data_IF_001345662223
#
_entry.id   IF_001345662223
#
_cell.length_a   1.000
_cell.length_b   1.000
_cell.length_c   1.000
_cell.angle_alpha   90.00
_cell.angle_beta   90.00
_cell.angle_gamma   90.00
#
_symmetry.space_group_name_H-M   'P 1'
#
loop_
_entity.id
_entity.type
_entity.pdbx_description
1 polymer ?
#
# COMPACT_ATOMS: atom_id res chain seq x y z
N UNK A 1 -25.44 21.83 37.29
CA UNK A 1 -24.48 21.47 36.38
C UNK A 1 -23.36 21.54 37.88
N UNK A 2 -22.08 20.52 37.60
CA UNK A 2 -21.18 20.99 38.46
C UNK A 2 -20.45 21.85 38.57
N UNK A 3 -20.11 22.57 39.33
CA UNK A 3 -19.21 23.38 39.46
C UNK A 3 -17.91 23.04 39.47
N UNK A 4 -17.04 24.64 39.44
CA UNK A 4 -15.09 24.20 39.12
C UNK A 4 -14.78 25.66 39.10
N UNK A 5 -13.75 25.74 39.28
CA UNK A 5 -12.99 27.36 39.27
C UNK A 5 -12.43 27.54 38.18
N UNK A 6 -13.03 29.03 37.93
CA UNK A 6 -12.88 30.10 37.35
C UNK A 6 -11.80 29.36 36.63
N UNK A 7 -10.46 30.03 36.97
CA UNK A 7 -9.26 29.28 36.81
C UNK A 7 -9.19 28.05 36.05
N UNK A 8 -9.44 27.21 36.58
CA UNK A 8 -9.79 25.85 35.80
C UNK A 8 -10.60 25.55 34.68
N UNK A 9 -11.66 26.31 34.66
CA UNK A 9 -12.92 26.88 33.27
C UNK A 9 -11.89 27.05 32.30
N UNK A 10 -11.06 28.37 32.60
CA UNK A 10 -10.12 28.76 31.79
C UNK A 10 -9.01 27.67 30.89
N UNK A 11 -8.06 27.07 32.62
CA UNK A 11 -6.95 25.63 31.64
C UNK A 11 -7.73 25.22 30.99
N UNK A 12 -8.78 24.76 30.94
CA UNK A 12 -9.66 23.43 30.59
C UNK A 12 -9.62 23.69 28.52
N UNK A 13 -9.97 25.14 28.29
CA UNK A 13 -9.41 25.60 26.64
C UNK A 13 -7.84 25.06 26.05
N UNK A 14 -6.80 25.47 27.30
CA UNK A 14 -5.92 24.67 26.41
C UNK A 14 -5.66 23.60 26.63
N UNK A 15 -6.21 22.61 27.56
CA UNK A 15 -6.74 20.91 27.01
C UNK A 15 -7.02 20.72 25.57
N UNK A 16 -8.00 21.42 25.79
CA UNK A 16 -9.08 21.51 24.50
C UNK A 16 -7.97 21.80 23.22
N UNK A 17 -7.08 22.87 23.34
CA UNK A 17 -6.50 23.11 22.20
C UNK A 17 -5.08 21.75 21.82
N UNK A 18 -4.44 21.42 22.60
CA UNK A 18 -4.05 20.25 22.64
C UNK A 18 -4.38 18.61 22.19
N UNK A 19 -5.78 18.84 22.63
CA UNK A 19 -6.59 17.54 22.06
C UNK A 19 -6.99 17.91 21.10
N UNK A 20 -7.09 18.91 20.46
CA UNK A 20 -7.47 19.48 18.98
C UNK A 20 -6.09 19.00 18.04
N UNK A 21 -5.06 19.23 18.73
CA UNK A 21 -3.42 19.37 17.78
C UNK A 21 -3.28 17.42 17.77
N UNK A 22 -4.10 17.09 18.84
CA UNK A 22 -3.58 15.19 19.09
C UNK A 22 -4.66 14.70 17.85
N UNK A 23 -6.16 15.21 17.56
CA UNK A 23 -6.90 14.85 16.78
C UNK A 23 -6.24 15.24 15.36
N UNK A 24 -5.51 16.16 15.08
CA UNK A 24 -5.07 16.40 13.61
C UNK A 24 -3.55 15.62 13.35
N UNK A 25 -3.08 15.83 14.24
CA UNK A 25 -1.60 14.28 13.83
C UNK A 25 -2.32 13.23 13.92
N UNK A 26 -3.30 12.47 14.54
CA UNK A 26 -4.00 11.44 14.32
C UNK A 26 -5.09 10.95 12.92
N UNK A 27 -5.63 12.73 12.21
CA UNK A 27 -5.79 12.48 10.91
C UNK A 27 -4.75 12.76 10.15
N UNK A 28 -3.39 13.73 10.15
CA UNK A 28 -2.60 13.59 9.13
C UNK A 28 -2.29 12.20 9.27
N UNK A 29 -1.50 11.36 9.85
CA UNK A 29 -1.27 10.42 10.28
C UNK A 29 -2.10 9.10 9.40
N UNK A 30 -2.83 9.27 9.25
CA UNK A 30 -3.79 8.08 8.55
C UNK A 30 -4.57 8.71 7.15
N UNK A 31 -4.43 10.03 6.97
CA UNK A 31 -4.42 10.42 5.60
C UNK A 31 -3.03 10.46 4.69
N UNK A 32 -1.84 10.34 5.35
CA UNK A 32 -1.08 10.46 4.53
C UNK A 32 -0.88 9.81 2.75
N UNK A 33 -0.59 10.50 1.85
CA UNK A 33 -0.33 10.11 0.30
C UNK A 33 0.58 9.05 -0.06
N UNK A 34 1.35 8.59 0.64
CA UNK A 34 2.01 7.59 1.03
C UNK A 34 1.50 6.21 0.75
N UNK A 35 0.13 6.08 1.91
CA UNK A 35 -0.48 4.99 1.99
C UNK A 35 -1.24 4.82 0.52
N UNK A 36 -1.75 5.69 -0.09
CA UNK A 36 -2.38 5.61 -1.56
C UNK A 36 -1.76 4.98 -2.45
N UNK A 37 -0.62 5.72 -2.43
CA UNK A 37 0.60 5.47 -3.20
C UNK A 37 1.10 3.91 -3.23
N UNK A 38 1.33 3.02 -1.87
CA UNK A 38 1.60 1.71 -1.20
C UNK A 38 0.47 0.83 -2.36
N UNK A 39 -0.89 1.33 -1.95
CA UNK A 39 -2.15 0.44 -2.36
C UNK A 39 -2.11 0.44 -3.92
N UNK A 40 -1.71 1.35 -4.22
CA UNK A 40 -1.47 1.34 -5.66
C UNK A 40 -0.50 0.61 -6.40
N UNK A 41 0.81 0.82 -5.94
CA UNK A 41 1.76 -0.11 -6.38
C UNK A 41 1.92 -1.54 -5.97
N UNK A 42 1.03 -1.86 -4.92
CA UNK A 42 0.52 -3.10 -4.85
C UNK A 42 -0.21 -4.07 -5.87
N UNK A 43 -0.91 -2.74 -6.28
CA UNK A 43 -1.86 -3.58 -7.08
C UNK A 43 -1.38 -3.63 -8.58
N UNK A 44 -0.68 -2.78 -8.24
CA UNK A 44 0.19 -2.76 -10.04
C UNK A 44 1.10 -4.23 -9.59
N UNK A 45 1.62 -4.75 -8.38
CA UNK A 45 2.87 -5.91 -8.36
C UNK A 45 2.19 -7.01 -8.64
N UNK A 46 0.68 -7.20 -7.99
CA UNK A 46 -0.26 -8.47 -8.28
C UNK A 46 -0.71 -8.79 -9.63
N UNK A 47 -0.45 -7.78 -10.44
CA UNK A 47 -0.67 -7.63 -12.19
C UNK A 47 0.51 -8.67 -12.58
N UNK A 48 1.60 -7.51 -12.14
CA UNK A 48 3.08 -7.78 -13.09
C UNK A 48 3.64 -9.05 -12.40
N UNK A 49 3.32 -9.97 -10.78
CA UNK A 49 3.39 -10.86 -10.74
C UNK A 49 3.01 -12.23 -11.11
N UNK A 50 1.67 -11.94 -11.79
CA UNK A 50 0.96 -12.68 -12.49
C UNK A 50 1.59 -13.30 -13.77
N UNK A 51 2.23 -12.06 -14.59
CA UNK A 51 2.69 -12.05 -15.52
C UNK A 51 3.92 -12.24 -15.47
N UNK A 52 4.48 -12.61 -14.92
CA UNK A 52 6.40 -12.92 -14.31
C UNK A 52 5.96 -14.52 -14.21
N UNK A 53 5.16 -15.30 -13.45
CA UNK A 53 4.66 -16.53 -13.57
C UNK A 53 4.78 -16.73 -14.78
N UNK A 54 3.75 -16.39 -15.46
CA UNK A 54 3.10 -16.79 -16.90
C UNK A 54 4.25 -16.72 -17.70
N UNK A 55 5.19 -15.81 -17.68
CA UNK A 55 6.32 -15.82 -18.90
C UNK A 55 7.25 -16.67 -18.08
N UNK A 56 7.33 -17.47 -17.49
CA UNK A 56 8.56 -17.98 -16.36
C UNK A 56 7.94 -19.59 -16.94
N UNK A 57 6.79 -19.74 -16.99
CA UNK A 57 6.63 -21.03 -17.31
C UNK A 57 6.09 -21.43 -19.07
N UNK A 58 6.15 -20.02 -19.31
CA UNK A 58 6.21 -20.49 -20.85
C UNK A 58 7.78 -20.65 -21.70
N UNK A 59 8.41 -20.16 -20.87
CA UNK A 59 10.02 -20.25 -20.98
C UNK A 59 10.63 -21.64 -20.98
N UNK A 60 9.83 -22.12 -19.48
CA UNK A 60 10.16 -23.23 -19.39
C UNK A 60 9.58 -24.59 -19.72
N UNK A 61 8.42 -24.42 -20.50
CA UNK A 61 7.81 -25.16 -21.47
C UNK A 61 8.53 -25.35 -22.86
N UNK A 62 8.87 -24.25 -23.27
CA UNK A 62 9.78 -24.34 -24.23
C UNK A 62 10.58 -24.52 -24.48
N UNK A 63 11.70 -24.48 -23.47
CA UNK A 63 12.59 -24.70 -23.01
C UNK A 63 12.73 -26.73 -22.93
N UNK A 64 11.60 -27.61 -22.62
CA UNK A 64 11.49 -28.51 -22.33
C UNK A 64 10.87 -28.55 -23.85
N UNK A 65 10.10 -28.77 -24.61
CA UNK A 65 9.66 -28.62 -26.10
C UNK A 65 11.34 -28.35 -26.82
N UNK A 66 12.22 -27.59 -26.91
CA UNK A 66 13.54 -27.40 -27.41
C UNK A 66 14.26 -28.34 -27.35
N UNK A 67 14.59 -29.28 -26.00
CA UNK A 67 15.18 -30.30 -25.51
C UNK A 67 14.57 -31.29 -26.58
N UNK A 68 13.59 -31.78 -26.50
CA UNK A 68 12.43 -32.82 -27.41
C UNK A 68 12.48 -32.63 -28.74
N UNK A 69 13.10 -31.38 -29.47
CA UNK A 69 13.56 -31.54 -30.85
C UNK A 69 14.34 -31.45 -31.29
N UNK A 70 15.55 -31.02 -30.12
CA UNK A 70 16.93 -31.33 -30.09
C UNK A 70 17.35 -32.95 -30.23
N UNK A 71 16.22 -33.50 -29.31
CA UNK A 71 16.65 -35.35 -28.97
C UNK A 71 15.69 -36.14 -30.39
N UNK A 72 14.87 -35.54 -31.17
CA UNK A 72 14.12 -35.78 -32.20
C UNK A 72 15.23 -35.94 -33.57
N UNK A 73 15.46 -34.67 -33.94
CA UNK A 73 16.70 -34.40 -34.74
C UNK A 73 18.15 -35.37 -34.03
N UNK A 74 18.32 -35.56 -33.27
CA UNK A 74 19.40 -36.58 -32.79
C UNK A 74 19.35 -37.73 -33.25
N UNK A 75 18.48 -38.43 -32.91
CA UNK A 75 17.64 -39.41 -33.10
C UNK A 75 17.75 -40.23 -34.84
N UNK A 76 17.29 -39.26 -36.02
CA UNK A 76 17.58 -39.05 -37.06
C UNK A 76 18.89 -38.96 -37.56
N UNK A 77 19.43 -38.36 -36.92
CA UNK A 77 20.72 -38.32 -37.58
C UNK A 77 21.54 -39.55 -37.43
N UNK A 78 21.61 -39.92 -35.98
CA UNK A 78 22.25 -41.06 -35.60
C UNK A 78 21.76 -42.48 -36.28
N UNK A 79 20.63 -42.18 -36.42
CA UNK A 79 20.59 -43.46 -37.56
C UNK A 79 20.81 -43.37 -39.00
N UNK A 80 20.75 -41.79 -39.70
CA UNK A 80 21.61 -41.88 -41.27
C UNK A 80 22.95 -41.88 -40.55
N UNK A 81 23.37 -41.83 -40.05
CA UNK A 81 25.40 -42.02 -39.63
C UNK A 81 24.85 -43.73 -39.76
N UNK A 82 24.42 -44.34 -39.35
CA UNK A 82 24.77 -45.98 -39.10
C UNK A 82 24.43 -46.21 -40.25
N UNK A 83 23.37 -45.75 -41.24
CA UNK A 83 23.04 -46.17 -42.43
C UNK A 83 23.96 -45.91 -43.37
N UNK A 84 24.56 -44.89 -43.51
CA UNK A 84 25.76 -44.47 -44.44
C UNK A 84 26.93 -44.97 -44.07
N UNK A 85 27.19 -45.92 -42.98
CA UNK A 85 28.38 -46.41 -42.49
C UNK A 85 27.86 -47.59 -42.81
N UNK A 86 26.83 -48.28 -42.68
CA UNK A 86 26.67 -49.83 -43.63
C UNK A 86 26.91 -49.43 -45.49
N UNK A 87 26.39 -48.05 -45.72
CA UNK A 87 26.62 -48.31 -47.19
C UNK A 87 27.77 -48.47 -47.42
N UNK A 88 28.34 -47.27 -46.82
CA UNK A 88 30.08 -47.42 -47.32
C UNK A 88 30.88 -48.73 -46.75
N UNK A 89 30.61 -49.46 -45.99
CA UNK A 89 31.32 -50.36 -46.08
C UNK A 89 31.33 -51.67 -47.04
N UNK A 90 30.18 -51.52 -48.14
CA UNK A 90 29.65 -52.41 -49.04
C UNK A 90 28.89 -53.82 -48.46
N UNK A 91 28.63 -53.64 -47.69
CA UNK A 91 28.29 -54.98 -47.06
C UNK A 91 26.75 -55.35 -47.43
N UNK A 92 26.48 -56.27 -48.60
CA UNK A 92 24.99 -56.23 -48.66
C UNK A 92 24.81 -56.77 -49.95
N UNK A 93 23.85 -57.27 -50.40
CA UNK A 93 23.37 -57.31 -51.92
C UNK A 93 23.29 -55.79 -52.87
N UNK A 94 23.35 -55.92 -54.02
CA UNK A 94 23.21 -54.15 -54.74
C UNK A 94 21.71 -53.58 -54.53
N UNK A 95 20.88 -54.62 -54.36
CA UNK A 95 19.52 -54.18 -53.78
C UNK A 95 19.33 -53.34 -52.08
N UNK A 96 20.15 -54.16 -51.37
CA UNK A 96 20.37 -53.48 -49.82
C UNK A 96 20.68 -52.45 -49.61
N UNK A 97 22.01 -52.29 -50.75
CA UNK A 97 23.00 -50.92 -50.61
C UNK A 97 21.60 -49.63 -51.41
N UNK A 98 21.22 -50.18 -52.59
CA UNK A 98 19.97 -48.99 -53.22
C UNK A 98 18.82 -48.74 -52.21
N UNK A 99 18.40 -49.75 -51.63
CA UNK A 99 17.28 -49.34 -50.64
C UNK A 99 17.43 -48.69 -49.23
N UNK A 100 19.27 -48.51 -48.64
CA UNK A 100 19.73 -47.78 -48.31
C UNK A 100 19.88 -46.57 -48.64
N UNK A 101 20.57 -46.18 -50.05
CA UNK A 101 20.32 -44.94 -50.37
C UNK A 101 18.87 -44.29 -50.18
N UNK A 102 17.98 -45.07 -51.00
CA UNK A 102 17.09 -44.22 -50.71
C UNK A 102 16.24 -44.29 -49.16
N UNK A 103 16.82 -44.96 -48.30
CA UNK A 103 16.49 -44.57 -46.87
C UNK A 103 17.28 -43.43 -46.29
N UNK A 104 18.55 -43.11 -46.60
CA UNK A 104 19.16 -42.27 -46.35
C UNK A 104 18.58 -40.98 -46.90
N UNK A 105 18.06 -41.48 -48.18
CA UNK A 105 17.12 -39.60 -48.74
C UNK A 105 15.85 -39.60 -47.63
N UNK A 106 15.29 -40.19 -47.55
CA UNK A 106 13.77 -40.05 -46.41
C UNK A 106 14.63 -39.42 -45.35
N UNK A 107 15.79 -40.37 -44.51
CA UNK A 107 16.13 -39.77 -43.42
C UNK A 107 16.52 -38.25 -43.36
N UNK A 108 17.26 -37.67 -44.35
CA UNK A 108 17.55 -36.06 -44.40
C UNK A 108 16.52 -35.41 -44.79
N UNK A 109 15.40 -36.13 -45.87
CA UNK A 109 14.34 -34.90 -45.63
C UNK A 109 13.89 -35.21 -44.16
N UNK A 110 13.15 -36.25 -43.43
CA UNK A 110 13.02 -36.27 -42.32
C UNK A 110 13.46 -35.31 -41.22
N UNK A 111 14.94 -35.05 -41.21
CA UNK A 111 15.77 -34.42 -40.49
C UNK A 111 16.25 -32.96 -40.86
N UNK A 112 15.57 -32.57 -41.98
CA UNK A 112 15.42 -30.95 -42.39
C UNK A 112 13.77 -30.32 -41.89
N UNK A 113 13.04 -31.30 -42.08
CA UNK A 113 11.42 -31.17 -41.39
C UNK A 113 11.58 -30.86 -39.56
N UNK A 114 12.69 -31.78 -39.12
CA UNK A 114 12.77 -31.74 -37.65
C UNK A 114 13.96 -30.24 -37.28
N UNK A 115 14.54 -29.87 -38.13
CA UNK A 115 15.14 -28.77 -37.68
C UNK A 115 15.22 -27.92 -37.89
N UNK A 116 13.48 -27.64 -39.01
CA UNK A 116 12.74 -26.55 -38.78
C UNK A 116 11.89 -26.11 -38.17
N UNK A 117 11.45 -27.27 -37.30
CA UNK A 117 10.86 -26.93 -35.78
C UNK A 117 11.36 -26.95 -34.74
N UNK A 118 13.08 -27.39 -34.37
CA UNK A 118 13.75 -26.65 -33.77
C UNK A 118 14.35 -25.61 -33.61
N UNK A 119 13.89 -25.26 -35.11
CA UNK A 119 14.40 -23.91 -35.14
C UNK A 119 12.91 -22.72 -35.07
N UNK A 120 12.03 -23.22 -34.84
CA UNK A 120 10.77 -22.60 -34.91
C UNK A 120 10.97 -22.49 -33.18
N UNK A 121 10.95 -23.59 -32.36
CA UNK A 121 11.18 -23.48 -31.35
C UNK A 121 11.88 -22.38 -30.41
N UNK A 122 13.18 -22.47 -30.96
CA UNK A 122 14.07 -21.34 -30.38
C UNK A 122 13.75 -20.15 -30.89
N UNK A 123 13.47 -19.99 -31.88
CA UNK A 123 12.89 -18.45 -31.71
C UNK A 123 11.75 -18.42 -30.83
N UNK A 124 10.67 -18.49 -30.95
CA UNK A 124 9.79 -18.12 -29.92
C UNK A 124 10.49 -18.43 -28.29
N UNK A 125 11.21 -19.57 -28.29
CA UNK A 125 12.01 -19.72 -26.72
C UNK A 125 13.02 -18.02 -26.67
N UNK A 126 13.08 -17.49 -27.51
CA UNK A 126 14.25 -16.19 -27.32
C UNK A 126 13.03 -15.35 -27.00
N UNK A 127 12.03 -15.03 -27.75
CA UNK A 127 11.15 -14.05 -27.89
C UNK A 127 10.31 -14.02 -26.48
N UNK A 128 10.29 -15.26 -25.52
CA UNK A 128 9.80 -15.27 -24.59
C UNK A 128 10.53 -15.20 -23.51
N UNK A 129 12.13 -15.39 -23.36
CA UNK A 129 13.07 -15.11 -22.63
C UNK A 129 13.53 -13.68 -22.73
N UNK A 130 13.29 -12.84 -23.65
CA UNK A 130 13.23 -11.44 -23.64
C UNK A 130 12.19 -11.13 -23.26
N UNK A 131 10.56 -11.38 -23.45
CA UNK A 131 9.65 -10.66 -22.54
C UNK A 131 9.95 -11.10 -21.00
N UNK A 132 10.46 -12.35 -20.89
CA UNK A 132 10.72 -12.39 -19.35
C UNK A 132 11.40 -11.71 -18.39
N UNK A 133 12.52 -11.38 -19.29
CA UNK A 133 13.79 -10.31 -18.96
C UNK A 133 12.84 -9.26 -18.36
N UNK A 134 11.82 -8.42 -19.94
CA UNK A 134 11.48 -7.41 -19.42
C UNK A 134 10.60 -7.15 -18.16
N UNK A 135 9.52 -7.88 -17.89
CA UNK A 135 8.86 -8.37 -16.95
C UNK A 135 9.53 -8.27 -15.59
N UNK A 136 10.11 -9.13 -15.08
CA UNK A 136 11.40 -9.40 -14.47
C UNK A 136 12.04 -7.94 -13.94
N UNK A 137 12.24 -6.86 -14.76
CA UNK A 137 12.86 -6.21 -14.72
C UNK A 137 11.87 -4.44 -14.18
N UNK A 138 10.61 -5.09 -14.87
CA UNK A 138 9.35 -3.94 -14.56
C UNK A 138 9.49 -4.05 -13.19
N UNK A 139 9.12 -5.62 -12.74
CA UNK A 139 9.00 -6.19 -11.23
C UNK A 139 9.79 -5.91 -10.20
N UNK A 140 10.57 -5.96 -10.23
CA UNK A 140 11.84 -5.56 -9.42
C UNK A 140 11.62 -4.01 -9.67
N UNK A 141 11.93 -3.27 -10.71
CA UNK A 141 11.24 -1.54 -10.00
C UNK A 141 10.39 -1.16 -8.95
N UNK A 142 9.48 -2.08 -9.90
CA UNK A 142 8.30 -2.26 -8.68
C UNK A 142 8.05 -1.65 -7.48
N UNK A 143 8.86 -3.08 -7.20
CA UNK A 143 9.15 -3.65 -5.44
C UNK A 143 10.32 -2.80 -4.92
N UNK A 144 11.26 -2.37 -5.57
CA UNK A 144 11.78 -1.13 -5.57
C UNK A 144 11.58 0.29 -5.25
N UNK A 145 10.28 0.73 -5.88
CA UNK A 145 9.35 1.95 -5.77
C UNK A 145 8.57 1.56 -4.61
N UNK A 146 8.22 0.40 -4.12
CA UNK A 146 7.27 0.48 -2.88
C UNK A 146 7.94 0.34 -1.77
N UNK A 147 9.15 -0.17 -1.70
CA UNK A 147 10.16 -0.31 -0.85
C UNK A 147 11.11 1.46 -0.31
N UNK A 148 10.79 1.98 -1.94
CA UNK A 148 11.26 3.65 -0.85
C UNK A 148 9.77 4.42 -0.26
N UNK A 149 8.60 4.26 -0.90
CA UNK A 149 7.34 5.13 -0.40
C UNK A 149 7.27 4.35 0.94
N UNK A 150 7.14 2.97 1.58
CA UNK A 150 7.29 2.33 2.59
C UNK A 150 8.11 2.99 3.96
N UNK A 151 9.33 3.15 3.08
CA UNK A 151 10.39 4.27 4.13
C UNK A 151 9.76 5.64 4.34
N UNK A 152 9.37 6.30 3.14
CA UNK A 152 9.31 7.53 3.60
C UNK A 152 7.86 7.74 3.98
N UNK A 153 6.86 6.45 4.32
CA UNK A 153 5.51 6.15 5.24
C UNK A 153 6.22 6.04 6.75
N UNK A 154 7.15 5.34 6.50
CA UNK A 154 7.66 4.99 8.10
C UNK A 154 8.34 6.37 8.83
N UNK A 155 9.24 7.07 7.97
CA UNK A 155 10.29 8.46 8.58
C UNK A 155 8.93 9.30 8.87
N UNK A 156 7.97 9.55 8.39
CA UNK A 156 6.93 10.32 8.65
C UNK A 156 5.70 10.30 9.81
N UNK A 157 5.74 8.87 9.60
CA UNK A 157 5.24 8.09 11.16
C UNK A 157 5.83 8.34 12.36
N UNK A 158 7.19 8.13 11.68
CA UNK A 158 8.06 8.15 13.69
C UNK A 158 7.95 9.68 13.94
N UNK A 159 8.14 10.86 12.72
CA UNK A 159 7.69 12.13 12.94
C UNK A 159 6.40 12.73 13.77
N UNK A 160 5.65 12.33 13.12
CA UNK A 160 3.81 12.14 13.78
C UNK A 160 3.82 11.75 15.32
N UNK A 161 4.15 10.33 15.13
CA UNK A 161 4.40 9.86 16.59
C UNK A 161 4.89 10.07 17.34
N UNK A 162 6.08 10.65 17.51
CA UNK A 162 7.23 11.97 18.25
C UNK A 162 6.39 12.96 18.25
N UNK A 163 5.77 13.67 17.56
CA UNK A 163 5.02 14.75 17.55
C UNK A 163 3.85 14.91 18.90
N UNK A 164 3.15 13.75 18.46
CA UNK A 164 1.96 13.01 19.06
C UNK A 164 2.61 12.68 20.36
N UNK A 165 3.57 12.15 20.82
CA UNK A 165 3.75 11.81 22.31
C UNK A 165 4.14 13.17 23.02
N UNK A 166 4.85 14.16 22.20
CA UNK A 166 5.20 15.53 23.32
C UNK A 166 3.56 15.89 23.44
N UNK A 167 3.07 16.01 22.34
CA UNK A 167 1.51 16.96 22.56
C UNK A 167 0.72 16.00 23.68
N UNK A 168 0.90 15.03 24.02
CA UNK A 168 0.32 14.07 24.66
C UNK A 168 0.93 14.26 26.09
N UNK A 169 2.00 14.55 26.81
CA UNK A 169 2.70 14.70 27.60
C UNK A 169 2.34 16.23 28.05
N UNK A 170 2.09 17.36 27.14
CA UNK A 170 2.09 18.81 27.65
C UNK A 170 0.29 18.78 27.84
N UNK A 171 -0.77 18.01 26.97
CA UNK A 171 -1.94 17.36 27.73
C UNK A 171 -2.10 17.31 28.91
N UNK A 172 -0.90 16.03 29.43
CA UNK A 172 -1.45 15.53 30.61
C UNK A 172 -0.97 16.41 31.90
N UNK A 173 0.21 17.25 31.48
CA UNK A 173 0.60 18.40 32.43
C UNK A 173 -0.54 19.24 32.33
N UNK A 174 -1.16 19.77 31.41
CA UNK A 174 -2.08 20.69 31.20
C UNK A 174 -3.22 20.64 32.44
N UNK A 175 -3.78 19.36 32.17
CA UNK A 175 -4.48 18.14 33.02
C UNK A 175 -4.80 18.69 34.80
N UNK A 176 -3.33 18.51 34.59
CA UNK A 176 -3.24 18.10 36.05
C UNK A 176 -3.38 19.35 37.29
N UNK A 177 -3.95 18.82 37.95
CA UNK A 177 -4.53 19.67 38.77
C UNK A 177 -5.82 20.81 38.79
N UNK A 178 -6.44 20.26 37.14
CA UNK A 178 -7.98 20.63 36.73
C UNK A 178 -8.93 20.01 37.70
N UNK A 179 -10.06 20.76 38.62
CA UNK A 179 -11.17 19.87 39.20
C UNK A 179 -11.50 18.94 38.03
N UNK A 180 -11.63 17.47 39.25
CA UNK A 180 -12.04 15.89 38.21
C UNK A 180 -13.30 15.46 37.94
N UNK A 181 -14.35 17.02 38.38
CA UNK A 181 -15.81 16.76 37.83
C UNK A 181 -15.57 17.80 36.45
N UNK A 182 -14.87 18.66 36.62
CA UNK A 182 -14.78 19.45 35.23
C UNK A 182 -14.22 18.64 34.08
N UNK A 183 -12.73 17.67 34.02
CA UNK A 183 -12.86 16.93 33.51
C UNK A 183 -13.09 15.54 32.90
N UNK A 184 -14.03 15.54 33.92
CA UNK A 184 -14.92 14.53 33.17
C UNK A 184 -15.67 14.73 32.51
N UNK A 185 -16.47 15.22 32.81
CA UNK A 185 -17.41 16.36 32.10
C UNK A 185 -16.97 16.51 30.45
N UNK A 186 -15.87 16.62 30.68
CA UNK A 186 -14.73 17.89 29.40
C UNK A 186 -14.93 16.43 28.81
N UNK A 187 -14.16 15.09 29.23
CA UNK A 187 -13.68 14.25 28.55
C UNK A 187 -14.71 13.34 28.28
N UNK A 188 -16.02 13.01 28.90
CA UNK A 188 -17.14 12.60 28.05
C UNK A 188 -17.69 13.42 26.99
N UNK A 189 -18.03 15.01 27.08
CA UNK A 189 -18.33 15.57 25.77
C UNK A 189 -17.65 15.55 24.50
N UNK A 190 -15.92 15.26 24.67
CA UNK A 190 -15.07 15.41 23.86
C UNK A 190 -15.10 13.91 22.98
N UNK A 191 -15.48 12.59 23.88
CA UNK A 191 -15.44 11.25 23.40
C UNK A 191 -17.50 11.28 22.64
N UNK A 192 -18.28 12.25 22.80
CA UNK A 192 -19.64 12.34 22.21
C UNK A 192 -19.49 13.25 21.06
N UNK A 193 -18.38 14.07 20.90
CA UNK A 193 -18.72 15.50 20.39
C UNK A 193 -17.35 15.70 19.64
N UNK A 194 -16.16 14.94 19.33
CA UNK A 194 -14.87 15.21 19.08
C UNK A 194 -14.46 16.32 19.89
N UNK A 195 -14.53 17.17 20.55
CA UNK A 195 -14.27 18.33 21.10
C UNK A 195 -15.62 18.94 22.52
N UNK A 196 -15.01 18.71 23.82
CA UNK A 196 -15.94 18.83 24.84
C UNK A 196 -15.91 20.52 25.56
N UNK A 197 -15.16 21.49 24.57
CA UNK A 197 -14.97 22.83 25.69
C UNK A 197 -15.11 23.76 24.09
N UNK A 198 -15.41 24.86 24.69
CA UNK A 198 -15.40 25.86 23.57
C UNK A 198 -15.37 27.56 24.59
N UNK A 199 -14.72 28.84 23.75
CA UNK A 199 -14.56 29.80 24.69
C UNK A 199 -16.25 30.39 24.08
N UNK A 200 -16.38 31.20 25.25
CA UNK A 200 -17.77 32.33 24.80
C UNK A 200 -17.24 33.71 24.71
N UNK A 201 -16.62 34.12 23.36
CA UNK A 201 -15.99 35.13 22.80
C UNK A 201 -17.43 36.32 22.45
N UNK A 202 -17.77 36.83 23.54
CA UNK A 202 -19.01 37.72 23.32
C UNK A 202 -20.42 37.50 23.50
N UNK A 203 -20.69 37.30 22.32
CA UNK A 203 -22.33 36.46 22.04
C UNK A 203 -22.21 35.21 21.47
N UNK A 204 -20.57 34.83 21.20
CA UNK A 204 -20.53 33.53 20.27
C UNK A 204 -19.94 32.28 20.87
N UNK A 205 -20.19 31.32 20.60
CA UNK A 205 -19.16 30.22 21.30
C UNK A 205 -18.43 29.83 19.71
N UNK A 206 -17.22 29.49 19.97
CA UNK A 206 -16.20 29.19 19.30
C UNK A 206 -16.51 27.56 18.45
N UNK A 207 -16.84 26.84 19.77
CA UNK A 207 -17.08 25.63 18.92
C UNK A 207 -18.04 25.02 18.29
N UNK A 208 -19.31 26.06 18.21
CA UNK A 208 -20.21 25.83 16.96
C UNK A 208 -20.13 27.30 16.17
N UNK A 209 -19.53 28.02 16.65
CA UNK A 209 -19.23 29.45 15.85
C UNK A 209 -20.69 29.98 15.82
N UNK A 210 -21.68 29.63 16.31
CA UNK A 210 -23.26 30.61 16.28
C UNK A 210 -23.33 31.25 17.15
N UNK A 211 -24.10 32.79 17.19
CA UNK A 211 -24.14 33.70 18.11
C UNK A 211 -25.44 32.76 19.32
N UNK A 212 -25.20 33.02 20.17
CA UNK A 212 -26.15 32.13 21.91
C UNK A 212 -27.35 33.60 21.37
N UNK A 213 -28.92 32.53 21.74
CA UNK A 213 -29.75 33.87 21.51
C UNK A 213 -29.27 34.94 23.02
N UNK A 214 -30.54 36.04 23.08
CA UNK A 214 -30.34 37.01 24.13
C UNK A 214 -30.51 36.26 25.46
N UNK A 215 -31.76 35.64 25.52
CA UNK A 215 -31.98 35.35 26.93
C UNK A 215 -31.41 34.22 27.26
N UNK A 216 -30.52 32.86 26.63
CA UNK A 216 -29.63 32.23 27.10
C UNK A 216 -28.01 32.69 27.28
N UNK A 217 -28.07 33.72 26.49
CA UNK A 217 -26.57 34.56 26.95
C UNK A 217 -26.80 35.47 28.75
N UNK A 218 -27.93 35.81 28.79
CA UNK A 218 -28.53 36.66 30.18
C UNK A 218 -28.92 35.57 31.01
N UNK A 219 -29.28 34.18 30.65
CA UNK A 219 -29.39 33.01 31.67
C UNK A 219 -27.76 32.45 31.62
N UNK A 220 -26.40 32.83 30.91
CA UNK A 220 -25.30 32.36 31.32
C UNK A 220 -24.26 33.57 32.46
N UNK A 221 -24.79 34.70 31.74
CA UNK A 221 -24.39 35.83 32.60
C UNK A 221 -25.10 35.92 34.08
N UNK A 222 -25.99 35.54 34.00
CA UNK A 222 -26.55 35.15 35.44
C UNK A 222 -26.00 34.42 36.57
N UNK A 223 -25.59 33.42 35.88
CA UNK A 223 -25.12 32.26 36.44
C UNK A 223 -23.81 32.56 37.33
N UNK A 224 -23.27 31.96 38.56
CA UNK A 224 -22.08 32.27 39.34
C UNK A 224 -21.27 32.18 38.21
N UNK A 225 -19.79 32.76 38.76
CA UNK A 225 -18.72 32.48 37.62
C UNK A 225 -18.40 30.93 37.64
N UNK A 226 -18.02 30.26 39.01
CA UNK A 226 -17.77 29.07 39.29
C UNK A 226 -18.65 28.03 38.31
N UNK A 227 -19.60 28.45 37.78
CA UNK A 227 -21.04 27.52 37.37
C UNK A 227 -20.59 27.05 35.83
N UNK A 228 -20.55 25.37 36.12
CA UNK A 228 -20.15 24.60 34.65
C UNK A 228 -20.90 25.02 33.79
N UNK A 229 -20.88 26.00 32.85
CA UNK A 229 -22.24 26.47 31.73
C UNK A 229 -22.09 25.23 30.61
N UNK A 230 -23.11 25.13 29.58
CA UNK A 230 -22.54 24.11 28.63
C UNK A 230 -23.89 25.38 27.29
N UNK A 231 -23.22 25.24 26.14
CA UNK A 231 -23.97 26.05 25.05
C UNK A 231 -25.24 24.92 24.40
N UNK A 232 -26.08 25.36 24.54
CA UNK A 232 -28.14 24.75 24.04
C UNK A 232 -27.35 24.08 22.64
N UNK A 233 -26.74 24.36 22.12
CA UNK A 233 -26.77 24.44 20.40
C UNK A 233 -25.86 23.05 20.25
N UNK A 234 -25.14 23.14 20.99
CA UNK A 234 -23.82 22.12 20.50
C UNK A 234 -23.30 21.16 22.10
N UNK A 235 -23.44 21.58 22.96
CA UNK A 235 -23.60 21.06 24.18
C UNK A 235 -22.24 20.95 24.63
N UNK A 236 -21.29 21.73 23.91
CA UNK A 236 -20.18 22.04 24.52
C UNK A 236 -20.25 22.86 26.11
N UNK A 237 -18.91 22.46 27.09
CA UNK A 237 -18.77 23.61 28.10
C UNK A 237 -18.53 25.13 27.32
N UNK A 238 -19.26 25.74 27.64
CA UNK A 238 -18.84 27.40 27.75
C UNK A 238 -17.85 27.88 28.64
N UNK A 239 -16.79 28.20 27.82
CA UNK A 239 -15.41 28.90 28.91
C UNK A 239 -15.93 30.59 28.72
N UNK A 240 -16.36 31.41 29.93
CA UNK A 240 -16.39 32.45 30.06
C UNK A 240 -15.33 33.26 30.04
N UNK A 241 -14.60 33.97 28.88
CA UNK A 241 -13.87 34.52 28.84
C UNK A 241 -14.40 36.35 29.05
N UNK A 242 -13.56 37.02 29.98
CA UNK A 242 -13.85 38.42 30.19
C UNK A 242 -14.10 39.14 28.82
N UNK A 243 -14.62 40.21 29.21
CA UNK A 243 -14.53 41.30 28.07
C UNK A 243 -13.56 41.71 27.48
N UNK A 244 -12.99 41.57 26.06
CA UNK A 244 -11.60 41.83 25.80
C UNK A 244 -11.08 41.38 25.76
N UNK A 245 -10.66 39.81 25.74
CA UNK A 245 -9.52 38.63 25.42
C UNK A 245 -10.38 37.90 24.28
#
# INVERSE_FOLDING_TARGET
MPNAPVADQRRLLDVQALDTRLSQLAHRRSTLPELARIAELETQLVDLHTALVTSQTAVADLRRELTKAEADVQQVRDRATRDQNRLDSGQGSAKDLQALQHELGSLAKRQGDLEEVELEVMERLEAHEAALTEVTAAHTALVEQRSEVEAQRDATFAQVDAEAAQVAAERAAAAAGLDAGLVTLYDKLRGQLGTGAAALRGRRCEGCRLELNPLDLDGIKAKHEDAVVRCEECGRILVRLPEGE
#
